data_IF_757781449362
#
_entry.id   IF_757781449362
#
_cell.length_a   1.000
_cell.length_b   1.000
_cell.length_c   1.000
_cell.angle_alpha   90.00
_cell.angle_beta   90.00
_cell.angle_gamma   90.00
#
_symmetry.space_group_name_H-M   'P 1'
#
loop_
_entity.id
_entity.type
_entity.pdbx_description
1 polymer ?
#
# COMPACT_ATOMS: atom_id res chain seq x y z
N UNK A 1 -13.62 21.23 -51.91
CA UNK A 1 -12.32 21.59 -50.72
C UNK A 1 -12.09 20.67 -49.24
N UNK A 2 -11.27 19.51 -49.39
CA UNK A 2 -11.14 19.05 -48.42
C UNK A 2 -10.32 19.74 -47.31
N UNK A 3 -11.52 19.91 -46.52
CA UNK A 3 -10.96 21.06 -44.91
C UNK A 3 -9.71 20.00 -44.42
N UNK A 4 -8.68 20.83 -44.12
CA UNK A 4 -7.47 19.99 -43.46
C UNK A 4 -8.18 19.02 -41.98
N UNK A 5 -8.36 18.22 -41.49
CA UNK A 5 -8.44 17.52 -40.48
C UNK A 5 -7.55 17.66 -39.65
N UNK A 6 -7.47 18.64 -38.63
CA UNK A 6 -6.50 18.31 -37.45
C UNK A 6 -5.86 17.18 -37.29
N UNK A 7 -4.44 16.89 -37.38
CA UNK A 7 -3.91 16.08 -36.89
C UNK A 7 -4.23 15.75 -35.43
N UNK A 8 -4.94 14.69 -34.94
CA UNK A 8 -5.09 14.19 -33.39
C UNK A 8 -4.20 14.86 -33.05
N UNK A 9 -3.77 15.52 -31.60
CA UNK A 9 -2.85 15.54 -30.78
C UNK A 9 -2.06 14.43 -30.16
N UNK A 10 -0.44 14.31 -30.75
CA UNK A 10 -0.03 13.28 -29.80
C UNK A 10 -0.12 13.33 -28.54
N UNK A 11 -0.75 12.22 -27.72
CA UNK A 11 -0.35 12.07 -26.26
C UNK A 11 0.10 10.90 -26.15
N UNK A 12 0.95 11.01 -24.98
CA UNK A 12 1.57 9.74 -23.77
C UNK A 12 0.53 9.50 -23.04
N UNK A 13 -0.02 8.07 -23.42
CA UNK A 13 -0.62 7.84 -22.36
C UNK A 13 0.29 7.66 -21.06
N UNK A 14 -0.49 7.93 -19.70
CA UNK A 14 0.11 8.10 -18.33
C UNK A 14 -0.51 6.94 -17.63
N UNK A 15 0.14 6.19 -17.12
CA UNK A 15 -0.22 4.87 -16.35
C UNK A 15 0.34 4.80 -14.67
N UNK A 16 -0.29 4.38 -13.82
CA UNK A 16 0.00 4.15 -12.50
C UNK A 16 0.08 3.29 -11.76
N UNK A 17 1.15 2.95 -10.52
CA UNK A 17 1.12 1.62 -10.72
C UNK A 17 0.14 0.74 -9.49
N UNK A 18 -0.31 1.99 -8.49
CA UNK A 18 -1.47 1.59 -7.70
C UNK A 18 -3.05 1.64 -8.43
N UNK A 19 -3.19 2.71 -9.46
CA UNK A 19 -4.36 2.60 -10.16
C UNK A 19 -4.47 2.15 -11.51
N UNK A 20 -3.43 2.12 -11.96
CA UNK A 20 -3.73 1.03 -13.55
C UNK A 20 -2.62 -0.73 -13.13
N UNK A 21 -1.69 -0.54 -12.84
CA UNK A 21 -1.09 -1.97 -12.70
C UNK A 21 -1.83 -2.86 -11.51
N UNK A 22 -2.04 -2.68 -10.38
CA UNK A 22 -2.37 -3.22 -9.48
C UNK A 22 -3.98 -3.85 -10.09
N UNK A 23 -4.84 -2.56 -10.15
CA UNK A 23 -5.94 -2.87 -10.46
C UNK A 23 -6.45 -3.67 -11.68
N UNK A 24 -5.58 -3.63 -12.76
CA UNK A 24 -6.00 -4.25 -14.13
C UNK A 24 -5.17 -5.54 -13.40
N UNK A 25 -4.66 -6.17 -12.72
CA UNK A 25 -4.37 -7.86 -12.60
C UNK A 25 -5.34 -8.19 -11.60
N UNK A 26 -5.67 -7.37 -10.96
CA UNK A 26 -7.53 -7.81 -9.55
C UNK A 26 -8.01 -8.17 -10.85
N UNK A 27 -8.71 -7.45 -12.39
CA UNK A 27 -9.45 -7.45 -13.07
C UNK A 27 -9.72 -6.46 -13.91
N UNK A 28 -8.96 -7.34 -15.07
CA UNK A 28 -9.02 -6.25 -16.28
C UNK A 28 -10.30 -5.62 -16.52
N UNK A 29 -11.64 -6.46 -16.98
CA UNK A 29 -12.97 -5.74 -17.27
C UNK A 29 -13.55 -4.97 -15.81
N UNK A 30 -13.48 -5.20 -14.40
CA UNK A 30 -13.60 -4.03 -13.24
C UNK A 30 -12.98 -2.75 -13.42
N UNK A 31 -11.31 -2.62 -13.60
CA UNK A 31 -10.86 -1.67 -14.13
C UNK A 31 -11.43 -1.00 -15.37
N UNK A 32 -11.68 -1.35 -16.48
CA UNK A 32 -12.25 -0.09 -17.42
C UNK A 32 -13.51 0.18 -17.19
N UNK A 33 -14.21 -0.36 -16.46
CA UNK A 33 -15.75 0.21 -15.87
C UNK A 33 -15.23 1.20 -14.84
N UNK A 34 -14.44 1.61 -14.18
CA UNK A 34 -14.37 2.21 -12.54
C UNK A 34 -12.97 3.29 -13.70
N UNK A 35 -11.82 3.12 -14.12
CA UNK A 35 -11.08 3.73 -14.39
C UNK A 35 -11.42 4.98 -16.19
N UNK A 36 -12.03 4.01 -16.46
CA UNK A 36 -12.91 4.90 -17.65
C UNK A 36 -14.66 5.08 -17.62
N UNK A 37 -15.05 4.35 -16.85
CA UNK A 37 -16.31 5.03 -16.86
C UNK A 37 -16.90 5.75 -15.47
N UNK A 38 -15.44 6.20 -15.05
CA UNK A 38 -15.78 7.33 -14.04
C UNK A 38 -16.85 7.01 -12.82
N UNK A 39 -17.22 5.69 -12.24
CA UNK A 39 -17.75 4.86 -11.83
C UNK A 39 -17.26 4.87 -9.96
N UNK A 40 -17.28 5.43 -9.03
CA UNK A 40 -16.54 5.16 -8.11
C UNK A 40 -16.67 3.58 -7.43
N UNK A 41 -15.58 2.83 -6.85
CA UNK A 41 -16.13 1.56 -6.37
C UNK A 41 -16.76 1.74 -4.83
N UNK A 42 -17.78 1.01 -4.67
CA UNK A 42 -18.79 0.66 -3.73
C UNK A 42 -18.46 0.03 -2.44
N UNK A 43 -17.00 -0.64 -2.77
CA UNK A 43 -16.66 -1.31 -1.21
C UNK A 43 -15.07 -0.36 -0.97
N UNK A 44 -15.73 0.60 0.17
CA UNK A 44 -14.37 1.84 0.70
C UNK A 44 -13.42 1.06 1.57
N UNK A 45 -14.05 -0.13 2.08
CA UNK A 45 -13.37 -0.65 3.54
C UNK A 45 -11.56 -0.46 3.41
N UNK A 46 -11.26 -0.94 2.69
CA UNK A 46 -9.84 -1.44 2.86
C UNK A 46 -9.48 0.19 2.11
N UNK A 47 -9.52 0.95 1.42
CA UNK A 47 -9.38 1.73 0.66
C UNK A 47 -9.57 3.21 1.68
N UNK A 48 -10.99 3.38 2.25
CA UNK A 48 -10.25 3.99 3.68
C UNK A 48 -9.65 4.08 4.59
N UNK A 49 -9.25 2.68 5.07
CA UNK A 49 -8.49 2.20 6.44
C UNK A 49 -6.70 2.97 5.95
N UNK A 50 -6.54 2.36 4.35
CA UNK A 50 -5.55 2.76 3.64
C UNK A 50 -5.34 4.35 3.61
N UNK A 51 -6.29 5.15 2.63
CA UNK A 51 -6.17 6.74 2.87
C UNK A 51 -5.93 7.21 3.82
N UNK A 52 -6.69 6.76 5.26
CA UNK A 52 -6.66 7.31 6.37
C UNK A 52 -5.10 6.85 6.94
N UNK A 53 -4.94 5.95 7.26
CA UNK A 53 -3.28 5.73 7.79
C UNK A 53 -2.32 6.35 7.16
N UNK A 54 -2.42 6.59 5.36
CA UNK A 54 -1.22 7.25 4.58
C UNK A 54 -1.41 9.13 4.99
N UNK A 55 -2.82 9.42 5.31
CA UNK A 55 -3.02 10.87 5.65
C UNK A 55 -2.51 10.81 7.07
N UNK A 56 -2.94 10.03 7.56
CA UNK A 56 -2.40 10.64 9.25
C UNK A 56 -0.98 10.41 9.61
N UNK A 57 -0.32 9.49 8.97
CA UNK A 57 1.30 9.33 8.94
C UNK A 57 1.41 10.30 8.44
N UNK A 58 1.26 11.20 7.52
CA UNK A 58 2.03 12.46 6.70
C UNK A 58 1.67 13.72 7.74
N UNK A 59 0.57 13.77 7.76
CA UNK A 59 -0.02 15.12 8.85
C UNK A 59 0.93 14.80 9.85
N UNK A 60 0.99 13.72 10.67
CA UNK A 60 1.51 13.40 12.28
C UNK A 60 3.39 14.03 11.42
N UNK A 61 3.86 13.41 10.27
CA UNK A 61 5.36 14.07 10.21
C UNK A 61 5.53 15.24 9.64
N UNK A 62 3.72 15.72 9.15
CA UNK A 62 4.23 17.69 8.90
C UNK A 62 4.41 18.05 10.53
N UNK A 63 3.14 17.68 11.14
CA UNK A 63 3.35 18.49 12.52
C UNK A 63 4.38 18.06 13.75
N UNK A 64 5.36 17.22 13.30
CA UNK A 64 6.52 16.69 14.05
C UNK A 64 7.31 17.67 13.20
N UNK A 65 7.43 17.90 11.82
CA UNK A 65 8.45 18.91 11.57
C UNK A 65 8.48 19.99 11.67
N UNK A 66 7.62 20.59 12.04
CA UNK A 66 7.41 21.94 12.50
C UNK A 66 7.44 22.05 13.86
N UNK A 67 7.16 21.24 14.85
CA UNK A 67 7.36 21.52 16.45
C UNK A 67 8.04 20.87 17.24
N UNK A 68 9.00 20.18 16.31
CA UNK A 68 9.71 18.81 16.96
C UNK A 68 9.26 18.33 18.58
N UNK A 69 8.03 17.66 18.10
CA UNK A 69 7.41 17.45 19.90
C UNK A 69 7.56 15.66 19.54
N UNK A 70 8.11 15.97 20.76
CA UNK A 70 8.97 14.79 21.53
C UNK A 70 8.13 13.26 21.69
N UNK A 71 8.14 12.19 21.38
CA UNK A 71 7.67 10.96 21.54
C UNK A 71 7.57 10.68 23.19
N UNK A 72 6.47 9.88 23.54
CA UNK A 72 5.24 9.42 22.87
C UNK A 72 4.22 10.36 22.81
N UNK A 73 3.57 10.85 21.58
CA UNK A 73 2.32 11.84 21.57
C UNK A 73 0.68 10.74 22.31
N UNK A 74 0.50 12.26 23.21
CA UNK A 74 -0.55 11.71 23.67
C UNK A 74 -2.08 11.54 21.99
N UNK A 75 -2.92 10.28 22.90
CA UNK A 75 -4.04 10.08 21.62
C UNK A 75 -4.54 11.49 21.78
N UNK A 76 -5.27 11.91 22.29
CA UNK A 76 -6.61 12.78 22.32
C UNK A 76 -6.01 14.18 22.05
N UNK A 77 -4.89 14.64 22.60
CA UNK A 77 -4.24 16.67 22.30
C UNK A 77 -3.67 16.37 21.01
N UNK A 78 -2.67 15.55 20.71
CA UNK A 78 -2.09 15.25 20.11
C UNK A 78 -2.15 14.37 18.46
N UNK A 79 -2.92 13.26 18.41
CA UNK A 79 -3.41 12.75 17.08
C UNK A 79 -4.70 12.68 16.90
N UNK A 80 -5.27 12.95 17.41
CA UNK A 80 -7.00 12.45 17.53
C UNK A 80 -6.96 13.86 16.75
N UNK A 81 -6.98 15.34 16.94
CA UNK A 81 -7.11 16.41 15.69
C UNK A 81 -6.81 15.97 14.45
N UNK A 82 -5.49 15.25 14.43
CA UNK A 82 -5.20 15.25 13.02
C UNK A 82 -5.93 13.74 12.19
N UNK A 83 -6.53 12.64 13.17
CA UNK A 83 -7.59 11.59 12.91
C UNK A 83 -8.73 12.31 12.34
N UNK A 84 -9.46 13.27 12.75
CA UNK A 84 -10.43 13.99 12.76
C UNK A 84 -10.56 14.90 11.57
N UNK A 85 -9.27 15.32 11.19
CA UNK A 85 -8.92 16.32 9.81
C UNK A 85 -8.89 15.44 8.20
N UNK A 86 -8.31 14.71 8.57
CA UNK A 86 -8.15 13.46 8.57
C UNK A 86 -9.38 12.54 7.42
N UNK A 87 -10.43 12.20 8.22
CA UNK A 87 -11.41 11.71 8.44
C UNK A 87 -12.53 12.99 7.30
N UNK A 88 -12.26 14.06 7.58
CA UNK A 88 -13.17 14.75 7.37
C UNK A 88 -13.04 14.89 5.73
N UNK A 89 -11.53 14.87 5.17
CA UNK A 89 -10.74 15.11 3.91
C UNK A 89 -11.78 13.81 3.14
N UNK A 90 -11.54 12.81 3.86
CA UNK A 90 -11.52 11.12 3.07
C UNK A 90 -13.24 11.05 3.19
N UNK A 91 -14.08 11.93 3.93
CA UNK A 91 -15.56 11.76 3.67
C UNK A 91 -16.17 13.33 2.73
N UNK A 92 -15.56 14.45 2.62
CA UNK A 92 -16.00 14.59 1.58
C UNK A 92 -15.84 14.34 0.15
N UNK A 93 -14.64 13.25 -0.10
CA UNK A 93 -14.44 12.30 -1.14
C UNK A 93 -15.45 11.70 -1.31
N UNK A 94 -16.32 11.36 -0.64
CA UNK A 94 -17.33 10.52 -0.22
C UNK A 94 -16.78 8.67 0.36
N UNK A 95 -15.66 8.56 0.66
CA UNK A 95 -15.11 7.54 1.71
C UNK A 95 -15.40 7.79 2.80
N UNK A 96 -16.24 7.02 3.60
CA UNK A 96 -16.50 6.69 4.97
C UNK A 96 -16.12 6.00 5.39
N UNK A 97 -15.81 5.87 7.08
CA UNK A 97 -15.54 4.74 7.72
C UNK A 97 -16.99 3.63 7.43
N UNK A 98 -16.80 2.31 7.41
CA UNK A 98 -17.61 1.47 7.14
C UNK A 98 -18.62 0.87 8.04
N UNK A 99 -17.96 0.49 9.23
CA UNK A 99 -17.64 0.54 10.96
C UNK A 99 -17.85 1.19 11.66
N UNK A 100 -18.96 1.14 12.39
CA UNK A 100 -18.55 2.10 13.66
C UNK A 100 -17.35 1.26 14.65
N UNK A 101 -16.69 0.48 14.85
CA UNK A 101 -16.20 -0.75 15.57
C UNK A 101 -14.65 -0.57 14.67
N UNK A 102 -14.76 0.30 13.89
CA UNK A 102 -13.47 0.07 12.66
C UNK A 102 -12.95 2.16 13.14
N UNK A 103 -13.64 2.99 13.16
CA UNK A 103 -13.22 4.18 13.31
C UNK A 103 -14.34 5.24 13.51
N UNK A 104 -14.56 5.89 15.25
CA UNK A 104 -15.21 7.16 15.83
C UNK A 104 -15.02 8.23 15.22
N UNK A 105 -16.18 8.43 14.31
CA UNK A 105 -15.96 10.07 13.52
C UNK A 105 -16.65 10.97 14.73
N UNK A 106 -16.43 12.34 14.43
CA UNK A 106 -17.14 13.94 15.34
C UNK A 106 -18.01 13.92 14.10
N UNK A 107 -17.32 14.20 12.80
CA UNK A 107 -17.76 15.06 11.65
C UNK A 107 -19.38 14.46 10.90
N UNK A 108 -19.73 13.65 11.74
CA UNK A 108 -21.41 13.05 11.07
C UNK A 108 -22.37 14.35 10.91
N UNK A 109 -23.32 14.35 10.12
CA UNK A 109 -24.22 15.45 9.44
C UNK A 109 -24.73 15.57 10.68
N UNK A 110 -25.08 16.63 11.23
CA UNK A 110 -26.39 16.74 12.31
C UNK A 110 -25.86 16.24 14.17
N UNK A 111 -24.86 16.25 14.05
CA UNK A 111 -23.62 15.88 15.26
C UNK A 111 -23.27 16.96 15.43
N UNK A 112 -23.37 17.60 17.30
CA UNK A 112 -22.48 18.50 17.74
C UNK A 112 -21.37 18.13 18.76
N UNK A 113 -20.40 17.02 18.50
CA UNK A 113 -20.17 16.06 18.98
C UNK A 113 -18.43 16.74 19.13
N UNK A 114 -17.68 17.35 19.98
CA UNK A 114 -16.70 17.36 20.23
C UNK A 114 -15.11 16.50 20.26
N UNK A 115 -14.38 16.75 20.56
CA UNK A 115 -13.57 16.10 21.10
C UNK A 115 -13.61 15.78 22.76
N UNK A 116 -14.13 16.19 23.58
CA UNK A 116 -14.46 16.44 24.80
C UNK A 116 -15.26 15.58 24.88
N UNK A 117 -16.08 15.20 23.85
CA UNK A 117 -17.35 13.97 23.85
C UNK A 117 -16.48 12.59 23.86
N UNK A 118 -15.28 12.45 23.34
CA UNK A 118 -15.17 11.49 23.25
C UNK A 118 -14.13 10.58 24.70
N UNK A 119 -14.29 9.37 24.47
CA UNK A 119 -13.57 8.70 26.10
C UNK A 119 -12.59 7.68 25.37
N UNK A 120 -11.93 7.36 26.39
CA UNK A 120 -11.01 5.70 26.34
C UNK A 120 -11.63 4.95 25.51
N UNK A 121 -13.42 4.62 25.48
CA UNK A 121 -13.56 3.69 24.55
C UNK A 121 -13.59 3.62 22.90
N UNK A 122 -13.76 5.03 22.23
CA UNK A 122 -13.75 5.41 21.15
C UNK A 122 -11.94 5.69 20.86
N UNK A 123 -11.05 5.82 21.85
CA UNK A 123 -10.06 5.48 21.45
C UNK A 123 -9.38 4.36 21.16
N UNK A 124 -10.06 3.15 21.45
CA UNK A 124 -9.61 1.42 21.70
C UNK A 124 -10.09 1.12 19.87
N UNK A 125 -10.87 1.76 19.39
CA UNK A 125 -11.22 1.94 17.72
C UNK A 125 -9.78 1.55 16.97
N UNK A 126 -10.11 0.38 16.19
CA UNK A 126 -8.89 -0.46 15.49
C UNK A 126 -8.33 0.85 14.38
N UNK A 127 -8.69 1.22 13.89
CA UNK A 127 -8.02 2.73 13.33
C UNK A 127 -7.33 3.23 13.68
N UNK A 128 -7.51 4.39 15.38
CA UNK A 128 -7.03 5.23 16.28
C UNK A 128 -5.88 3.94 16.60
N UNK A 129 -6.23 3.43 17.23
CA UNK A 129 -5.11 1.80 18.27
C UNK A 129 -4.32 1.77 17.03
N UNK A 130 -4.20 1.36 15.77
CA UNK A 130 -2.92 1.38 14.78
C UNK A 130 -2.63 2.62 14.66
N UNK A 131 -2.80 3.91 14.44
CA UNK A 131 -2.44 5.48 13.49
C UNK A 131 -1.44 5.87 15.10
N UNK A 132 -2.02 5.64 16.21
CA UNK A 132 -1.50 6.20 17.14
C UNK A 132 -0.28 5.02 17.76
N UNK A 133 -0.37 3.68 17.56
CA UNK A 133 0.84 2.73 18.12
C UNK A 133 1.43 3.24 16.36
N UNK A 134 1.46 3.27 15.65
CA UNK A 134 1.98 3.61 14.19
C UNK A 134 3.02 4.75 14.51
N UNK A 135 2.50 6.07 14.31
CA UNK A 135 2.82 7.06 15.05
C UNK A 135 4.01 7.10 16.20
N UNK A 136 2.97 6.57 17.42
CA UNK A 136 4.38 6.43 18.85
C UNK A 136 5.31 5.50 18.49
N UNK A 137 5.46 3.90 17.79
CA UNK A 137 6.50 3.20 17.92
C UNK A 137 6.86 3.54 16.59
N UNK A 138 6.95 3.66 15.32
CA UNK A 138 7.40 4.07 14.05
C UNK A 138 7.76 5.68 13.50
N UNK A 139 6.87 6.17 14.24
CA UNK A 139 7.27 7.92 14.17
C UNK A 139 8.42 8.15 14.57
N UNK A 140 8.94 7.54 15.54
CA UNK A 140 10.17 8.11 16.19
C UNK A 140 11.27 8.22 15.79
N UNK A 141 11.18 7.03 14.87
CA UNK A 141 12.55 6.60 14.28
C UNK A 141 12.98 6.83 12.40
N UNK A 142 11.29 7.31 12.24
CA UNK A 142 10.97 6.88 10.80
C UNK A 142 10.98 8.78 11.06
N UNK A 143 10.49 9.61 11.10
CA UNK A 143 10.12 10.93 10.78
C UNK A 143 11.51 11.72 10.95
N UNK A 144 12.47 11.69 11.98
CA UNK A 144 13.71 12.04 11.90
C UNK A 144 14.49 11.76 10.18
N UNK A 145 14.31 10.66 9.56
CA UNK A 145 14.81 10.14 8.54
C UNK A 145 14.43 10.31 7.50
N UNK A 146 13.04 11.35 7.32
CA UNK A 146 12.38 11.63 6.35
C UNK A 146 13.35 12.67 5.66
N UNK A 147 13.39 12.87 4.05
CA UNK A 147 13.98 13.70 2.79
C UNK A 147 12.90 14.44 2.64
N UNK A 148 12.10 13.34 2.03
CA UNK A 148 10.54 13.96 1.36
C UNK A 148 9.70 13.27 1.68
N UNK A 149 8.50 13.63 1.63
CA UNK A 149 7.19 13.06 1.76
C UNK A 149 6.41 13.00 0.40
N UNK A 150 5.50 12.27 -0.02
CA UNK A 150 4.53 12.59 -0.69
C UNK A 150 5.70 12.47 -2.07
N UNK A 151 6.48 12.30 -2.45
CA UNK A 151 7.16 12.40 -3.87
C UNK A 151 6.55 11.92 -5.26
N UNK A 152 6.17 13.08 -5.87
CA UNK A 152 5.52 12.51 -7.34
C UNK A 152 7.18 12.14 -8.05
N UNK A 153 7.05 11.01 -8.62
CA UNK A 153 8.12 10.52 -9.44
C UNK A 153 7.62 10.06 -11.22
N UNK A 154 7.66 10.35 -11.70
CA UNK A 154 7.47 10.54 -13.43
C UNK A 154 8.86 9.69 -13.96
N UNK A 155 8.00 8.58 -15.20
CA UNK A 155 9.33 8.17 -15.85
C UNK A 155 8.98 8.09 -17.31
N UNK A 156 9.55 7.66 -18.23
CA UNK A 156 8.71 6.87 -20.00
C UNK A 156 9.47 5.59 -20.21
N UNK A 157 8.57 4.87 -20.94
CA UNK A 157 8.77 3.45 -21.41
C UNK A 157 8.59 3.71 -23.08
N UNK A 158 9.44 2.76 -23.67
CA UNK A 158 8.76 2.46 -25.22
C UNK A 158 7.38 1.53 -24.98
N UNK A 159 6.53 1.99 -25.32
CA UNK A 159 5.13 1.32 -26.37
C UNK A 159 5.74 -0.03 -26.21
N UNK A 160 5.13 -0.84 -25.54
CA UNK A 160 5.21 -2.64 -25.61
C UNK A 160 4.49 -2.77 -27.58
N UNK A 161 5.12 -3.50 -27.73
CA UNK A 161 4.18 -4.27 -29.33
C UNK A 161 3.91 -2.90 -30.06
N UNK A 162 4.85 -1.88 -30.12
CA UNK A 162 4.43 -0.80 -31.17
C UNK A 162 3.93 -1.10 -32.13
N UNK A 163 3.51 -0.54 -32.61
CA UNK A 163 2.43 -0.70 -34.20
C UNK A 163 2.16 0.93 -34.90
N UNK A 164 2.56 1.21 -35.86
CA UNK A 164 2.55 2.74 -35.82
C UNK A 164 1.00 2.93 -36.61
N UNK A 165 0.09 1.92 -36.79
CA UNK A 165 -1.10 1.95 -37.62
C UNK A 165 -1.84 1.79 -36.61
N UNK A 166 -1.74 0.81 -35.30
CA UNK A 166 -2.55 0.93 -34.22
C UNK A 166 -2.46 1.71 -33.13
N UNK A 167 -0.89 1.57 -32.63
CA UNK A 167 -0.74 2.24 -31.38
C UNK A 167 -1.15 3.50 -31.35
N UNK A 168 -1.52 4.12 -30.15
CA UNK A 168 -1.81 5.32 -29.97
C UNK A 168 -0.54 5.98 -29.25
N UNK A 169 0.54 5.86 -29.51
CA UNK A 169 1.92 6.60 -29.21
C UNK A 169 2.99 5.34 -29.15
N UNK A 170 4.06 6.08 -29.54
CA UNK A 170 5.28 4.87 -29.15
C UNK A 170 6.06 4.91 -28.09
N UNK A 171 5.31 5.55 -27.25
CA UNK A 171 6.00 5.85 -25.28
C UNK A 171 4.74 5.53 -24.70
N UNK A 172 4.62 5.24 -23.66
CA UNK A 172 3.78 5.40 -22.06
C UNK A 172 4.33 6.32 -21.05
N UNK A 173 3.94 6.61 -20.15
CA UNK A 173 4.44 7.45 -19.47
C UNK A 173 3.98 6.60 -18.17
N UNK A 174 4.69 6.55 -17.03
CA UNK A 174 4.64 5.81 -15.93
C UNK A 174 4.99 7.02 -14.63
N UNK A 175 4.05 6.84 -13.85
CA UNK A 175 3.92 7.74 -12.73
C UNK A 175 3.25 7.10 -11.06
N UNK A 176 4.01 7.59 -10.25
CA UNK A 176 4.12 7.13 -8.80
C UNK A 176 3.99 7.94 -7.88
N UNK A 177 3.67 7.95 -6.41
CA UNK A 177 3.86 9.13 -5.20
C UNK A 177 4.40 7.77 -4.32
N UNK A 178 5.97 8.08 -4.24
CA UNK A 178 6.68 7.60 -3.24
C UNK A 178 6.12 8.72 -1.73
N UNK A 179 5.69 7.67 -0.56
CA UNK A 179 5.12 8.16 0.46
C UNK A 179 6.35 8.62 1.21
N UNK A 180 7.22 8.05 1.58
CA UNK A 180 8.51 8.25 2.36
C UNK A 180 10.18 8.03 1.43
N UNK A 181 10.28 8.96 1.02
CA UNK A 181 11.96 9.53 0.71
C UNK A 181 13.34 9.50 1.99
N UNK A 182 13.70 8.46 2.10
CA UNK A 182 15.01 9.16 2.83
C UNK A 182 16.31 8.41 1.99
N UNK A 183 17.45 9.47 2.95
CA UNK A 183 18.50 9.28 2.35
C UNK A 183 19.54 9.21 3.75
N UNK A 184 20.49 8.44 4.00
CA UNK A 184 21.25 7.72 4.98
C UNK A 184 22.92 6.89 4.38
N UNK A 185 23.64 7.68 5.19
CA UNK A 185 25.18 7.17 5.07
C UNK A 185 25.07 6.08 5.85
N UNK A 186 25.19 5.30 5.59
CA UNK A 186 24.80 3.98 6.41
C UNK A 186 26.37 2.94 7.36
N UNK A 187 27.43 3.86 6.74
CA UNK A 187 28.36 3.09 7.29
C UNK A 187 29.38 4.87 7.70
N UNK A 188 29.19 6.13 7.42
CA UNK A 188 30.02 6.94 8.29
C UNK A 188 29.68 6.97 9.46
N UNK A 189 28.93 6.21 10.53
CA UNK A 189 29.27 6.34 12.05
C UNK A 189 30.14 5.82 12.60
N UNK A 190 31.31 5.07 12.16
CA UNK A 190 32.49 4.51 13.23
C UNK A 190 33.47 6.22 13.66
N UNK A 191 33.02 7.38 13.25
CA UNK A 191 33.44 8.43 13.02
C UNK A 191 32.79 9.98 13.45
N UNK A 192 31.02 9.93 13.68
CA UNK A 192 30.59 11.28 13.83
C UNK A 192 29.66 11.32 15.41
N UNK A 193 30.10 11.80 16.24
CA UNK A 193 29.23 12.02 17.50
C UNK A 193 28.30 12.70 17.55
N UNK A 194 27.09 12.42 16.55
CA UNK A 194 25.85 13.00 16.50
C UNK A 194 24.97 11.44 17.73
N UNK A 195 24.27 12.14 18.72
CA UNK A 195 23.94 10.90 19.88
C UNK A 195 22.61 10.75 19.05
N UNK A 196 22.27 10.82 17.66
CA UNK A 196 20.84 10.52 17.04
C UNK A 196 21.04 9.19 16.37
N UNK A 197 22.21 8.91 16.04
CA UNK A 197 22.48 7.85 15.07
C UNK A 197 22.49 6.34 15.54
N UNK A 198 22.55 6.14 16.78
CA UNK A 198 23.12 4.44 17.31
C UNK A 198 21.60 3.65 17.71
N UNK A 199 20.60 4.74 18.02
CA UNK A 199 19.57 3.90 18.83
C UNK A 199 18.32 4.14 17.64
N UNK A 200 18.03 4.12 16.42
CA UNK A 200 17.40 4.43 15.29
C UNK A 200 16.83 3.24 14.81
N UNK A 201 15.91 2.63 15.00
CA UNK A 201 15.34 1.16 15.29
C UNK A 201 15.90 1.03 13.56
N UNK A 202 14.98 1.61 12.77
CA UNK A 202 15.43 1.93 11.31
C UNK A 202 16.57 1.56 10.56
N UNK A 203 17.18 2.46 11.09
CA UNK A 203 18.79 2.43 10.88
C UNK A 203 19.25 0.82 10.87
N UNK A 204 19.16 0.41 12.45
CA UNK A 204 19.85 -0.79 13.12
C UNK A 204 18.98 -2.14 11.83
N UNK A 205 17.74 -1.87 11.60
CA UNK A 205 17.35 -2.39 10.76
C UNK A 205 17.95 -2.42 9.30
N UNK A 206 17.68 -1.79 8.96
CA UNK A 206 19.07 -1.29 7.41
C UNK A 206 20.06 -2.04 7.27
N UNK A 207 21.17 -1.68 8.60
CA UNK A 207 22.16 -2.33 8.94
C UNK A 207 22.84 -3.59 8.71
N UNK A 208 21.65 -4.02 9.55
CA UNK A 208 21.55 -6.09 9.81
C UNK A 208 20.82 -6.57 8.55
N UNK A 209 20.66 -6.12 7.42
CA UNK A 209 19.86 -6.56 6.15
C UNK A 209 20.82 -6.18 4.85
N UNK A 210 22.12 -5.01 4.89
CA UNK A 210 22.85 -4.61 4.12
C UNK A 210 24.43 -5.18 4.30
N UNK A 211 25.00 -5.59 3.41
CA UNK A 211 26.24 -5.99 3.88
C UNK A 211 27.60 -5.10 3.84
N UNK A 212 28.44 -5.28 4.20
CA UNK A 212 29.58 -4.15 5.54
C UNK A 212 30.37 -3.60 4.28
N UNK A 213 30.02 -3.70 2.83
CA UNK A 213 30.93 -3.25 1.67
C UNK A 213 31.00 -2.05 1.55
N UNK A 214 29.85 -1.39 1.39
CA UNK A 214 29.32 0.14 0.76
C UNK A 214 29.07 1.20 2.09
N UNK A 215 30.20 1.89 1.85
CA UNK A 215 30.68 3.53 2.39
C UNK A 215 29.84 4.14 1.51
N UNK A 216 28.68 4.17 0.99
CA UNK A 216 27.76 4.80 -0.02
C UNK A 216 26.22 5.43 0.46
N UNK A 217 26.59 6.45 -0.37
CA UNK A 217 24.78 7.22 0.33
C UNK A 217 23.86 6.21 0.23
N UNK A 218 22.95 5.57 0.89
CA UNK A 218 21.84 4.99 0.35
C UNK A 218 20.56 6.13 0.53
N UNK A 219 19.81 5.88 -1.25
CA UNK A 219 17.70 6.24 -0.66
C UNK A 219 17.74 5.28 -0.40
N UNK A 220 16.44 5.53 0.60
CA UNK A 220 15.59 4.48 1.03
C UNK A 220 14.36 4.78 0.88
N UNK A 221 13.49 4.18 0.06
CA UNK A 221 12.44 4.83 -0.15
C UNK A 221 11.59 3.30 0.86
N UNK A 222 10.23 4.12 2.06
CA UNK A 222 9.66 3.80 2.47
C UNK A 222 8.41 3.82 2.10
N UNK A 223 7.77 3.00 2.15
CA UNK A 223 6.11 2.67 1.91
C UNK A 223 5.65 2.03 3.67
N UNK A 224 4.00 2.54 3.45
CA UNK A 224 3.14 2.39 4.89
C UNK A 224 1.98 1.12 4.22
N UNK A 225 1.92 0.19 4.87
CA UNK A 225 0.37 -0.38 4.00
C UNK A 225 -0.36 -0.93 5.54
N UNK A 226 -1.86 -0.32 5.46
CA UNK A 226 -2.82 -0.48 6.40
C UNK A 226 -3.48 -1.71 6.23
N UNK A 227 -2.13 -2.48 6.53
CA UNK A 227 -2.95 -4.42 6.36
C UNK A 227 -1.70 -5.23 6.85
N UNK A 228 -2.35 -6.48 7.20
CA UNK A 228 -1.15 -7.42 7.77
C UNK A 228 -0.31 -7.64 6.71
N UNK A 229 1.13 -8.00 7.41
CA UNK A 229 2.11 -8.88 6.80
C UNK A 229 1.81 -9.88 5.56
N UNK A 230 1.94 -9.89 4.16
CA UNK A 230 1.57 -10.64 3.42
C UNK A 230 2.26 -11.45 3.47
N UNK A 231 1.86 -13.72 3.62
CA UNK A 231 2.83 -14.31 3.68
C UNK A 231 4.07 -14.43 2.42
N UNK A 232 4.95 -15.33 2.33
CA UNK A 232 6.04 -15.52 1.43
C UNK A 232 5.26 -16.17 0.21
N UNK A 233 4.44 -16.66 1.08
CA UNK A 233 3.60 -18.22 -0.55
C UNK A 233 2.20 -17.72 -0.42
N UNK A 234 1.92 -18.33 -1.48
CA UNK A 234 0.36 -18.42 -1.92
C UNK A 234 -0.17 -19.44 -1.85
N UNK A 235 -0.79 -19.64 -1.08
CA UNK A 235 -1.65 -20.91 -0.89
C UNK A 235 -2.56 -21.10 -2.20
N UNK A 236 -3.48 -20.02 -2.64
CA UNK A 236 -4.18 -20.38 -3.88
C UNK A 236 -3.80 -19.44 -5.21
N UNK A 237 -3.53 -20.87 -6.25
CA UNK A 237 -2.84 -19.81 -7.59
C UNK A 237 -3.82 -18.98 -8.14
N UNK A 238 -4.90 -18.85 -7.55
CA UNK A 238 -5.98 -17.86 -8.38
C UNK A 238 -6.05 -16.86 -7.16
N UNK A 239 -5.14 -16.32 -6.23
CA UNK A 239 -5.31 -15.35 -5.04
C UNK A 239 -4.02 -14.63 -5.70
N UNK A 240 -4.39 -13.24 -5.64
CA UNK A 240 -3.43 -12.41 -6.08
C UNK A 240 -2.32 -12.78 -4.56
N UNK A 241 -0.85 -11.94 -5.24
CA UNK A 241 0.13 -12.42 -4.55
C UNK A 241 0.81 -10.75 -3.99
N UNK A 242 -0.23 -11.11 -3.00
CA UNK A 242 0.05 -9.25 -2.31
C UNK A 242 1.74 -8.96 -2.08
N UNK A 243 2.04 -9.91 -1.54
CA UNK A 243 3.85 -9.57 -1.61
C UNK A 243 5.04 -8.83 -2.59
N UNK A 244 4.19 -9.67 -3.91
CA UNK A 244 4.86 -9.63 -4.84
C UNK A 244 4.61 -8.21 -5.46
N UNK A 245 3.22 -8.00 -5.53
CA UNK A 245 2.79 -6.62 -5.75
C UNK A 245 3.02 -5.16 -5.12
N UNK A 246 3.63 -5.60 -3.77
CA UNK A 246 3.94 -4.57 -2.93
C UNK A 246 5.73 -4.55 -3.37
N UNK A 247 6.10 -5.58 -3.58
CA UNK A 247 8.04 -5.83 -4.09
C UNK A 247 7.98 -5.02 -5.22
N UNK A 248 7.33 -5.22 -6.27
CA UNK A 248 6.96 -4.64 -7.52
C UNK A 248 6.91 -2.97 -7.16
N UNK A 249 6.08 -2.75 -6.43
CA UNK A 249 5.87 -1.19 -6.08
C UNK A 249 7.12 -0.40 -6.17
N UNK A 250 7.75 -0.69 -4.94
CA UNK A 250 8.86 -0.61 -4.48
C UNK A 250 10.44 -0.90 -5.62
N UNK A 251 10.52 -1.94 -6.42
CA UNK A 251 11.41 -2.04 -7.50
C UNK A 251 11.02 -0.72 -8.59
N UNK A 252 9.49 -0.58 -8.86
CA UNK A 252 9.31 1.04 -9.90
C UNK A 252 9.54 2.18 -9.18
N UNK A 253 8.91 2.31 -8.23
CA UNK A 253 9.32 3.52 -7.78
C UNK A 253 11.00 3.40 -7.95
N UNK A 254 12.23 2.55 -7.06
CA UNK A 254 13.46 2.48 -7.55
C UNK A 254 14.26 2.78 -8.67
N UNK A 255 13.58 2.35 -10.23
CA UNK A 255 13.61 2.73 -11.25
C UNK A 255 13.22 4.08 -11.78
N UNK A 256 11.98 4.46 -11.51
CA UNK A 256 11.10 6.46 -11.33
C UNK A 256 12.49 7.00 -10.83
N UNK A 257 12.80 6.74 -9.11
CA UNK A 257 13.90 7.87 -8.60
C UNK A 257 15.35 7.76 -9.51
N UNK A 258 15.66 6.76 -9.90
CA UNK A 258 16.65 6.30 -11.02
C UNK A 258 17.02 7.18 -12.17
N UNK A 259 15.55 7.89 -12.61
CA UNK A 259 15.22 8.55 -13.53
C UNK A 259 15.22 10.13 -13.84
N UNK A 260 15.52 10.50 -11.69
CA UNK A 260 15.76 11.79 -11.61
C UNK A 260 17.15 12.12 -11.20
N UNK A 261 17.22 13.97 -11.24
CA UNK A 261 18.55 14.63 -11.57
C UNK A 261 19.07 14.29 -10.14
N UNK A 262 18.53 14.30 -9.26
CA UNK A 262 19.00 14.38 -8.13
C UNK A 262 19.13 13.32 -7.33
N UNK A 263 18.83 11.69 -7.95
CA UNK A 263 18.81 11.04 -7.56
C UNK A 263 20.40 9.99 -7.21
N UNK A 264 20.63 9.51 -6.06
CA UNK A 264 21.31 8.65 -5.58
C UNK A 264 21.61 7.07 -6.04
N UNK A 265 22.71 6.75 -6.19
CA UNK A 265 23.49 5.07 -7.21
C UNK A 265 22.60 4.30 -6.50
N UNK A 266 22.64 4.19 -5.29
CA UNK A 266 22.43 2.84 -4.41
C UNK A 266 21.10 3.41 -3.52
N UNK A 267 19.90 2.48 -3.52
CA UNK A 267 18.74 2.67 -3.89
C UNK A 267 18.19 1.49 -2.68
N UNK A 268 17.38 1.35 -1.33
CA UNK A 268 16.99 -0.07 -0.60
C UNK A 268 15.75 0.59 -0.85
N UNK A 269 14.32 -0.53 -0.16
CA UNK A 269 12.94 -0.74 0.04
C UNK A 269 13.14 -0.85 1.02
N UNK A 270 12.01 -0.37 2.24
CA UNK A 270 11.56 -0.83 2.92
C UNK A 270 9.61 -0.64 3.56
N UNK A 271 8.68 -1.17 3.85
CA UNK A 271 7.51 -1.76 3.62
C UNK A 271 7.32 -1.81 5.37
N UNK A 272 6.37 -0.74 5.98
CA UNK A 272 5.76 -0.92 6.92
C UNK A 272 4.15 -1.92 7.13
N UNK A 273 4.49 -2.56 7.59
CA UNK A 273 2.67 -3.13 7.76
C UNK A 273 2.50 -2.65 9.07
N UNK A 274 1.55 -1.59 9.38
CA UNK A 274 1.14 -1.12 10.88
C UNK A 274 0.19 -2.32 11.59
N UNK A 275 -0.59 -2.55 10.56
CA UNK A 275 -1.21 -3.63 11.17
C UNK A 275 -1.07 -4.93 12.30
N UNK A 276 0.25 -4.68 12.01
CA UNK A 276 1.30 -5.95 12.92
C UNK A 276 2.00 -5.43 14.29
N UNK A 277 1.33 -4.11 14.55
CA UNK A 277 1.86 -3.25 15.77
C UNK A 277 0.61 -3.61 16.44
N UNK A 278 -0.90 -3.43 15.94
CA UNK A 278 -1.30 -3.84 16.65
C UNK A 278 -2.56 -5.12 15.81
N UNK A 279 -2.25 -6.34 16.16
CA UNK A 279 -3.22 -7.13 15.08
C UNK A 279 -5.32 -7.38 15.74
N UNK A 280 -5.73 -7.68 14.71
CA UNK A 280 -6.99 -7.82 15.27
C UNK A 280 -7.12 -8.88 15.32
N UNK A 281 -8.38 -9.75 16.07
CA UNK A 281 -8.83 -11.43 15.81
C UNK A 281 -8.18 -11.95 14.77
N UNK A 282 -8.62 -10.99 13.63
CA UNK A 282 -9.00 -11.81 11.89
C UNK A 282 -7.35 -11.95 11.67
N UNK A 283 -6.69 -10.81 12.31
CA UNK A 283 -4.99 -10.76 11.68
C UNK A 283 -4.47 -11.90 12.81
N UNK A 284 -4.79 -12.36 13.50
CA UNK A 284 -4.10 -13.50 14.62
C UNK A 284 -4.68 -14.98 13.67
N UNK A 285 -5.78 -14.91 13.22
CA UNK A 285 -5.98 -16.42 12.84
C UNK A 285 -5.19 -16.52 11.69
N UNK A 286 -5.31 -15.71 10.82
CA UNK A 286 -4.16 -15.54 9.23
C UNK A 286 -2.67 -15.66 9.86
N UNK A 287 -2.42 -14.94 10.70
CA UNK A 287 -1.21 -15.37 11.51
C UNK A 287 -0.74 -16.78 12.11
N UNK A 288 -1.80 -17.36 12.24
CA UNK A 288 -1.51 -18.57 13.36
C UNK A 288 -1.46 -19.52 11.64
N UNK A 289 -2.25 -19.33 11.17
CA UNK A 289 -2.48 -20.43 9.92
C UNK A 289 -1.04 -20.06 9.36
N UNK A 290 -0.36 -18.85 8.92
CA UNK A 290 1.05 -18.62 8.09
C UNK A 290 1.87 -19.59 9.29
N UNK A 291 1.76 -19.30 10.13
CA UNK A 291 3.03 -19.81 11.02
C UNK A 291 2.92 -21.42 10.83
N UNK A 292 1.64 -22.07 11.10
CA UNK A 292 1.61 -23.61 11.06
C UNK A 292 1.80 -24.01 9.65
N UNK A 293 1.64 -23.20 8.57
CA UNK A 293 2.06 -23.65 7.53
C UNK A 293 3.55 -23.19 6.81
N UNK A 294 4.36 -22.65 7.31
CA UNK A 294 5.54 -21.94 6.80
C UNK A 294 5.90 -21.26 6.15
N UNK A 295 4.55 -20.08 5.84
CA UNK A 295 3.98 -18.99 5.17
C UNK A 295 5.26 -17.77 5.61
N UNK A 296 5.54 -17.52 6.62
CA UNK A 296 6.36 -16.44 7.13
C UNK A 296 7.86 -16.60 6.88
N UNK A 297 8.53 -15.47 7.09
CA UNK A 297 9.75 -14.57 6.70
C UNK A 297 10.42 -14.30 7.97
N UNK A 298 9.25 -14.40 9.30
CA UNK A 298 9.80 -14.49 10.81
C UNK A 298 10.40 -15.38 11.02
N UNK A 299 11.55 -15.56 11.89
CA UNK A 299 12.07 -16.99 12.20
C UNK A 299 11.46 -17.34 13.54
N UNK A 300 11.43 -18.42 13.43
CA UNK A 300 10.70 -19.79 14.37
C UNK A 300 11.46 -20.18 15.79
N UNK A 301 12.42 -19.74 15.42
CA UNK A 301 13.55 -20.33 16.55
C UNK A 301 13.90 -19.29 17.78
N UNK A 302 14.28 -19.75 18.71
CA UNK A 302 14.92 -18.90 20.47
C UNK A 302 15.11 -17.22 20.40
N UNK A 303 14.15 -16.58 19.67
CA UNK A 303 14.27 -15.18 19.66
C UNK A 303 12.85 -14.62 19.59
N UNK A 304 11.74 -15.89 19.35
CA UNK A 304 10.12 -15.85 19.06
C UNK A 304 9.38 -16.50 19.52
N UNK A 305 9.96 -17.90 20.15
CA UNK A 305 9.64 -19.04 20.57
C UNK A 305 8.18 -18.31 21.54
N UNK A 306 8.27 -17.68 22.49
CA UNK A 306 7.29 -17.67 23.48
C UNK A 306 5.96 -17.05 22.73
N UNK A 307 6.48 -15.81 21.65
CA UNK A 307 5.13 -15.46 21.13
C UNK A 307 4.57 -16.44 20.22
N UNK A 308 5.07 -17.54 19.27
CA UNK A 308 4.47 -18.32 18.44
C UNK A 308 4.09 -19.34 19.39
N UNK A 309 4.73 -19.67 20.58
CA UNK A 309 3.69 -20.72 21.31
C UNK A 309 2.30 -20.09 21.74
N UNK A 310 2.44 -18.79 22.26
CA UNK A 310 0.65 -18.08 22.74
C UNK A 310 -0.15 -17.98 21.30
N UNK A 311 0.39 -18.08 20.36
CA UNK A 311 -0.33 -17.85 18.86
C UNK A 311 -0.71 -19.24 18.95
N UNK A 312 0.01 -20.09 18.54
CA UNK A 312 -0.07 -21.69 18.20
C UNK A 312 -1.37 -21.91 19.41
N UNK A 313 -1.44 -21.88 20.93
CA UNK A 313 -2.51 -22.29 22.22
C UNK A 313 -3.59 -21.54 21.78
N UNK A 314 -3.32 -20.34 21.39
CA UNK A 314 -4.68 -19.50 21.73
C UNK A 314 -5.81 -19.54 20.70
N UNK A 315 -7.05 -19.64 21.06
CA UNK A 315 -8.10 -20.15 20.58
C UNK A 315 -9.34 -18.69 20.38
N UNK A 316 -9.93 -18.62 19.18
CA UNK A 316 -10.41 -17.46 18.59
C UNK A 316 -11.70 -16.61 20.12
N UNK A 317 -12.43 -17.97 20.32
CA UNK A 317 -12.67 -17.19 22.05
C UNK A 317 -12.26 -16.85 22.93
N UNK A 318 -10.91 -16.92 23.05
CA UNK A 318 -10.64 -16.65 24.63
C UNK A 318 -9.79 -15.45 23.90
N UNK A 319 -8.96 -14.64 25.46
CA UNK A 319 -8.59 -13.20 25.42
C UNK A 319 -7.53 -13.66 24.43
N UNK A 320 -7.43 -11.83 23.53
CA UNK A 320 -6.53 -11.97 22.41
C UNK A 320 -4.62 -12.05 23.60
N UNK A 321 -4.17 -12.71 23.29
CA UNK A 321 -2.17 -13.10 23.73
C UNK A 321 -2.12 -11.80 23.51
N UNK A 322 -0.78 -11.48 24.86
CA UNK A 322 -0.02 -10.57 24.91
C UNK A 322 1.22 -10.64 24.43
N UNK A 323 1.07 -10.53 23.12
CA UNK A 323 2.28 -10.34 22.34
C UNK A 323 3.65 -9.38 22.53
N UNK A 324 4.64 -9.98 22.48
CA UNK A 324 5.51 -8.64 22.49
C UNK A 324 6.11 -7.97 21.48
N UNK A 325 6.67 -6.57 22.29
CA UNK A 325 6.68 -5.73 20.81
C UNK A 325 7.99 -5.92 20.20
N UNK A 326 8.74 -6.95 20.67
CA UNK A 326 9.93 -7.33 19.29
C UNK A 326 9.17 -7.94 18.70
N UNK A 327 8.53 -9.17 18.45
CA UNK A 327 7.50 -10.02 17.66
C UNK A 327 6.70 -8.90 16.64
N UNK A 328 6.04 -7.98 17.21
CA UNK A 328 5.15 -6.71 16.66
C UNK A 328 6.14 -6.20 15.40
N UNK A 329 7.35 -5.68 16.12
CA UNK A 329 8.38 -4.72 15.40
C UNK A 329 8.86 -5.79 14.27
N UNK A 330 9.55 -7.17 14.46
CA UNK A 330 10.25 -7.64 13.53
C UNK A 330 8.57 -8.13 12.11
N UNK A 331 7.65 -8.09 12.61
CA UNK A 331 6.41 -8.13 12.17
C UNK A 331 6.07 -7.45 10.95
N UNK A 332 6.18 -6.23 11.31
CA UNK A 332 6.06 -4.85 11.19
C UNK A 332 6.85 -4.70 10.30
N UNK A 333 8.12 -4.76 9.81
CA UNK A 333 8.81 -4.15 9.10
C UNK A 333 9.14 -5.41 7.84
N UNK A 334 9.70 -4.89 6.96
CA UNK A 334 10.24 -5.79 5.60
C UNK A 334 10.79 -5.18 4.90
N UNK A 335 12.48 -5.76 4.76
CA UNK A 335 13.24 -5.04 3.71
C UNK A 335 13.35 -5.71 2.33
N UNK A 336 13.83 -4.51 1.12
CA UNK A 336 13.70 -4.69 -0.11
C UNK A 336 14.81 -4.75 -0.40
N UNK A 337 15.79 -5.39 -0.76
CA UNK A 337 17.42 -5.54 -1.76
C UNK A 337 16.76 -4.91 -2.81
N UNK A 338 17.28 -3.96 -3.22
CA UNK A 338 17.19 -3.48 -4.68
C UNK A 338 17.96 -3.93 -5.45
N UNK A 339 18.01 -4.89 -6.85
CA UNK A 339 19.06 -4.69 -7.59
C UNK A 339 18.58 -4.66 -8.88
N UNK A 340 19.39 -4.37 -9.73
CA UNK A 340 19.38 -4.36 -11.15
C UNK A 340 18.06 -5.23 -11.83
N UNK A 341 18.22 -6.59 -11.89
CA UNK A 341 17.48 -7.90 -12.08
C UNK A 341 16.38 -7.64 -12.10
N UNK A 342 16.18 -7.84 -10.67
CA UNK A 342 14.32 -7.40 -10.16
C UNK A 342 13.92 -6.52 -9.97
N UNK A 343 14.67 -5.42 -10.33
CA UNK A 343 13.82 -3.94 -10.99
C UNK A 343 13.76 -3.92 -12.28
N UNK A 344 14.10 -4.82 -13.52
CA UNK A 344 13.56 -5.21 -14.45
C UNK A 344 13.07 -5.84 -14.82
N UNK A 345 12.79 -7.13 -14.15
CA UNK A 345 11.92 -7.84 -14.11
C UNK A 345 10.44 -7.63 -13.81
N UNK A 346 10.34 -6.45 -12.52
CA UNK A 346 9.12 -6.14 -12.27
C UNK A 346 8.84 -4.50 -13.82
N UNK A 347 9.66 -4.27 -14.31
CA UNK A 347 9.21 -3.03 -15.50
C UNK A 347 9.20 -3.98 -16.44
N UNK A 348 9.58 -5.44 -16.90
CA UNK A 348 8.81 -6.27 -18.13
C UNK A 348 7.65 -6.89 -17.26
N UNK A 349 7.36 -7.01 -15.78
CA UNK A 349 5.74 -7.31 -16.04
C UNK A 349 4.84 -5.88 -15.88
N UNK A 350 5.54 -4.61 -15.75
CA UNK A 350 4.13 -3.54 -16.31
C UNK A 350 4.39 -3.13 -17.87
N UNK A 351 5.41 -3.84 -18.25
CA UNK A 351 5.04 -3.74 -19.74
C UNK A 351 4.25 -4.84 -20.38
N UNK A 352 4.31 -5.65 -19.87
CA UNK A 352 2.80 -6.82 -19.97
C UNK A 352 1.91 -6.20 -20.19
N UNK A 353 1.50 -5.91 -18.72
CA UNK A 353 0.20 -5.63 -18.31
C UNK A 353 -0.35 -3.84 -19.27
N UNK A 354 0.96 -3.12 -19.10
CA UNK A 354 0.45 -1.98 -20.50
C UNK A 354 0.17 -2.29 -21.95
N UNK A 355 0.74 -3.55 -22.35
CA UNK A 355 0.14 -4.44 -23.59
C UNK A 355 -1.09 -4.50 -23.44
N UNK A 356 -1.17 -5.27 -22.69
CA UNK A 356 -2.46 -5.89 -22.26
C UNK A 356 -3.82 -5.00 -22.14
N UNK A 357 -3.55 -3.67 -22.05
CA UNK A 357 -4.55 -2.91 -21.66
C UNK A 357 -4.55 -1.98 -23.35
N UNK A 358 -3.68 -1.29 -23.60
CA UNK A 358 -3.46 -0.93 -25.10
C UNK A 358 -4.34 -2.39 -25.78
N UNK A 359 -3.83 -3.75 -25.65
CA UNK A 359 -4.52 -4.15 -26.48
C UNK A 359 -6.02 -4.48 -26.60
N UNK A 360 -6.32 -4.24 -25.21
CA UNK A 360 -8.11 -4.41 -24.91
C UNK A 360 -8.39 -2.54 -25.49
N UNK A 361 -7.73 -1.80 -25.61
CA UNK A 361 -8.51 -0.39 -25.85
C UNK A 361 -8.49 -0.57 -27.55
N UNK A 362 -7.32 -0.91 -28.08
CA UNK A 362 -7.46 -1.02 -29.48
C UNK A 362 -8.43 -2.08 -29.84
N UNK A 363 -8.91 -3.35 -29.39
CA UNK A 363 -10.12 -3.98 -29.58
C UNK A 363 -11.27 -3.22 -29.33
N UNK A 364 -11.67 -2.84 -28.35
CA UNK A 364 -12.87 -1.59 -28.17
C UNK A 364 -12.50 -1.31 -28.80
N UNK A 365 -12.20 0.33 -29.47
CA UNK A 365 -11.88 1.11 -30.67
C UNK A 365 -12.40 -0.06 -31.98
N UNK A 366 -11.89 -1.06 -32.02
CA UNK A 366 -12.30 -1.48 -33.27
C UNK A 366 -13.80 -1.94 -33.26
N UNK A 367 -14.74 -2.02 -32.25
CA UNK A 367 -16.42 -2.27 -32.29
C UNK A 367 -16.27 -3.10 -31.73
N UNK A 368 -15.06 -3.86 -30.66
CA UNK A 368 -15.70 -5.18 -29.83
C UNK A 368 -16.31 -4.75 -28.77
N UNK A 369 -17.63 -5.42 -27.99
CA UNK A 369 -17.76 -5.28 -27.08
C UNK A 369 -17.11 -5.23 -26.01
N UNK A 370 -17.29 -4.49 -24.76
CA UNK A 370 -16.44 -4.31 -23.82
C UNK A 370 -16.04 -5.53 -22.48
N UNK A 371 -16.83 -6.58 -22.84
CA UNK A 371 -16.98 -7.94 -21.89
C UNK A 371 -16.21 -8.92 -22.83
N UNK A 372 -15.74 -8.91 -24.10
CA UNK A 372 -15.11 -9.09 -25.20
C UNK A 372 -13.52 -8.38 -25.57
N UNK A 373 -13.53 -7.62 -24.89
CA UNK A 373 -12.36 -6.85 -25.37
C UNK A 373 -11.60 -6.29 -24.09
N UNK A 374 -11.65 -7.03 -22.80
CA UNK A 374 -11.36 -6.96 -21.58
C UNK A 374 -11.93 -8.40 -20.57
N UNK A 375 -10.39 -8.68 -20.34
CA UNK A 375 -10.85 -10.16 -19.05
C UNK A 375 -11.42 -9.76 -18.40
N UNK A 376 -11.99 -10.59 -17.91
CA UNK A 376 -12.88 -10.90 -16.27
C UNK A 376 -11.88 -11.61 -15.35
N UNK A 377 -10.87 -11.71 -15.62
CA UNK A 377 -10.22 -13.29 -14.48
C UNK A 377 -10.04 -12.20 -12.67
N UNK A 378 -11.08 -12.55 -11.63
CA UNK A 378 -10.56 -12.13 -10.54
C UNK A 378 -10.89 -13.70 -9.61
N UNK A 379 -10.65 -13.03 -8.07
CA UNK A 379 -11.47 -14.44 -7.61
C UNK A 379 -12.30 -14.33 -6.80
N UNK A 380 -12.88 -15.10 -6.77
CA UNK A 380 -14.59 -15.12 -5.94
C UNK A 380 -14.24 -13.86 -5.14
N UNK A 381 -13.65 -13.26 -4.04
CA UNK A 381 -13.84 -12.49 -3.18
C UNK A 381 -14.21 -11.19 -3.66
N UNK A 382 -13.07 -11.13 -4.62
CA UNK A 382 -13.58 -10.12 -6.01
C UNK A 382 -14.52 -9.82 -6.62
N UNK A 383 -15.05 -10.82 -6.95
CA UNK A 383 -16.01 -10.81 -8.18
C UNK A 383 -17.28 -10.75 -6.99
N UNK A 384 -17.31 -11.05 -6.13
CA UNK A 384 -18.71 -11.15 -4.72
C UNK A 384 -18.66 -9.76 -4.31
N UNK A 385 -17.72 -9.00 -4.12
CA UNK A 385 -17.46 -7.77 -4.13
C UNK A 385 -17.66 -6.54 -5.22
N UNK A 386 -17.72 -7.02 -6.06
CA UNK A 386 -17.75 -6.41 -7.47
C UNK A 386 -19.40 -5.90 -7.55
N UNK A 387 -19.70 -4.72 -7.87
CA UNK A 387 -20.06 -3.24 -8.60
C UNK A 387 -20.77 -4.30 -9.83
N UNK A 388 -20.24 -4.86 -10.64
CA UNK A 388 -20.37 -5.06 -11.85
C UNK A 388 -20.69 -6.44 -12.34
N UNK A 389 -21.00 -7.07 -11.14
CA UNK A 389 -21.14 -8.72 -11.21
C UNK A 389 -22.86 -9.40 -11.50
N UNK A 390 -23.67 -8.39 -11.94
CA UNK A 390 -24.76 -8.88 -12.17
C UNK A 390 -24.72 -8.57 -13.49
N UNK A 391 -24.24 -8.24 -14.43
CA UNK A 391 -23.97 -8.41 -15.83
C UNK A 391 -22.71 -8.86 -16.31
N UNK A 392 -21.60 -9.44 -15.63
CA UNK A 392 -20.19 -9.84 -15.85
C UNK A 392 -20.90 -11.43 -16.43
N UNK A 393 -20.03 -11.56 -17.18
CA UNK A 393 -20.58 -13.10 -17.95
C UNK A 393 -20.11 -14.05 -17.49
N UNK A 394 -18.49 -13.61 -16.42
CA UNK A 394 -18.11 -14.83 -15.49
C UNK A 394 -19.12 -15.21 -14.08
N UNK A 395 -19.82 -14.61 -13.95
CA UNK A 395 -20.44 -14.58 -12.74
C UNK A 395 -21.61 -15.45 -12.94
N UNK A 396 -21.81 -16.40 -13.85
CA UNK A 396 -22.80 -17.06 -14.25
C UNK A 396 -23.23 -18.16 -13.34
N UNK A 397 -22.65 -18.44 -12.41
CA UNK A 397 -22.36 -19.79 -11.10
C UNK A 397 -23.23 -19.45 -9.66
N UNK A 398 -23.87 -18.07 -9.48
CA UNK A 398 -24.42 -17.95 -7.81
C UNK A 398 -25.57 -16.81 -8.11
N UNK A 399 -26.93 -17.17 -8.86
CA UNK A 399 -27.83 -17.05 -8.51
C UNK A 399 -28.25 -18.15 -7.68
N UNK A 400 -28.39 -18.04 -6.51
CA UNK A 400 -29.38 -19.05 -6.21
C UNK A 400 -30.65 -18.13 -5.67
N UNK A 401 -31.66 -18.80 -6.56
CA UNK A 401 -32.70 -18.59 -6.67
C UNK A 401 -33.17 -18.80 -4.82
N UNK A 402 -33.29 -17.23 -4.34
CA UNK A 402 -34.29 -17.36 -3.29
C UNK A 402 -35.56 -17.13 -2.71
N UNK A 403 -36.07 -18.58 -2.98
CA UNK A 403 -37.45 -18.89 -2.83
C UNK A 403 -37.67 -18.06 -1.97
N UNK A 404 -38.16 -16.92 -1.50
CA UNK A 404 -38.84 -16.54 0.04
C UNK A 404 -39.81 -17.55 -0.26
N UNK A 405 -40.36 -17.79 1.38
CA UNK A 405 -41.21 -18.30 1.76
C UNK A 405 -43.00 -18.26 1.25
#
# INVERSE_FOLDING_TARGET
MKLPTRSKSYMIPEYSLTGDLLSYITCGLQYRYQNKGTLPPSKPVQRWFGEFIHGVMEEAYLDWKYQKKQFPWDWKEDIRPIEDQIDLRLQVRGLYPYDEDLFFSINQPGSNLTLDDLNEHDHKKLASARAEKAINFWGKDLFPLIDSSELLIKGVRPMPNYDKNTSRSNYYGINGVVDVLTSTKINSAHNQSNLYDFDNKIVNFIRKNMEESDDEDYEIIIDYKGMKRPPLKVSDPHSEDKWENHKQQILTYSWLRSKQEDSKANCAGIILYLNELVPSKEDLVLIKEEILNDMTDIPKDDEFSDDIELILEWQEDDKMPNLSEEFKKARSIRFIKINDEEREKALDKFDRVVNDIESSLVKEMKGCKIQDAWKAEADKRTCSACDFRTFCKNNSDITKDFKIP
#
